data_IF_544113604886
#
_entry.id   IF_544113604886
#
_cell.length_a   1.000
_cell.length_b   1.000
_cell.length_c   1.000
_cell.angle_alpha   90.00
_cell.angle_beta   90.00
_cell.angle_gamma   90.00
#
_symmetry.space_group_name_H-M   'P 1'
#
loop_
_entity.id
_entity.type
_entity.pdbx_description
1 polymer ?
#
# COMPACT_ATOMS: atom_id res chain seq x y z
N UNK A 1 -24.42 -23.33 -5.55
CA UNK A 1 -23.62 -22.15 -5.05
C UNK A 1 -24.48 -21.47 -3.45
N UNK A 2 -23.59 -21.95 -2.57
CA UNK A 2 -24.38 -21.38 -1.46
C UNK A 2 -24.82 -20.12 -0.84
N UNK A 3 -23.18 -19.64 -1.03
CA UNK A 3 -22.89 -18.07 -0.95
C UNK A 3 -23.02 -16.82 -1.95
N UNK A 4 -22.71 -16.15 -1.59
CA UNK A 4 -22.66 -14.53 -3.14
C UNK A 4 -21.34 -14.22 -2.01
N UNK A 5 -20.14 -13.56 -2.69
CA UNK A 5 -19.06 -12.92 -2.74
C UNK A 5 -18.90 -11.61 -3.10
N UNK A 6 -19.19 -10.24 -2.49
CA UNK A 6 -19.19 -9.21 -3.46
C UNK A 6 -17.96 -8.75 -2.67
N UNK A 7 -16.99 -8.11 -4.45
CA UNK A 7 -15.64 -7.94 -4.08
C UNK A 7 -15.54 -6.07 -4.17
N UNK A 8 -16.65 -5.57 -4.44
CA UNK A 8 -16.95 -4.63 -4.87
C UNK A 8 -17.18 -3.38 -4.48
N UNK A 9 -16.82 -3.97 -2.76
CA UNK A 9 -17.45 -2.71 -1.84
C UNK A 9 -18.83 -2.67 -1.42
N UNK A 10 -19.72 -3.24 -2.05
CA UNK A 10 -21.09 -3.00 -2.65
C UNK A 10 -22.04 -3.89 -2.41
N UNK A 11 -22.83 -4.69 -1.17
CA UNK A 11 -23.71 -5.37 -1.11
C UNK A 11 -24.65 -5.64 -2.30
N UNK A 12 -25.48 -6.30 -2.52
CA UNK A 12 -26.55 -6.39 -3.75
C UNK A 12 -27.82 -5.13 -3.73
N UNK A 13 -28.14 -5.10 -4.79
CA UNK A 13 -29.15 -4.03 -4.37
C UNK A 13 -30.19 -4.73 -3.61
N UNK A 14 -30.60 -6.24 -4.01
CA UNK A 14 -31.81 -6.62 -3.44
C UNK A 14 -31.35 -7.54 -2.12
N UNK A 15 -32.07 -7.22 -1.16
CA UNK A 15 -32.21 -8.84 -0.44
C UNK A 15 -32.31 -10.27 -1.20
N UNK A 16 -31.06 -10.80 -0.93
CA UNK A 16 -30.64 -12.33 -1.25
C UNK A 16 -31.38 -13.43 0.01
N UNK A 17 -31.67 -14.40 -0.66
CA UNK A 17 -31.75 -15.37 0.47
C UNK A 17 -30.77 -16.66 0.70
N UNK A 18 -29.46 -15.97 0.50
CA UNK A 18 -28.52 -17.13 0.45
C UNK A 18 -27.73 -16.05 1.41
N UNK A 19 -26.16 -16.84 1.85
CA UNK A 19 -25.50 -16.29 2.60
C UNK A 19 -24.48 -15.21 1.76
N UNK A 20 -24.65 -13.60 1.74
CA UNK A 20 -23.70 -12.86 1.52
C UNK A 20 -22.75 -12.38 2.63
N UNK A 21 -21.55 -12.80 1.99
CA UNK A 21 -20.06 -11.82 2.18
C UNK A 21 -19.83 -10.27 1.53
N UNK A 22 -19.72 -9.98 1.62
CA UNK A 22 -19.00 -8.44 1.32
C UNK A 22 -18.02 -7.87 1.47
N UNK A 23 -16.67 -8.24 0.57
CA UNK A 23 -15.48 -7.73 0.88
C UNK A 23 -15.27 -6.03 0.46
N UNK A 24 -14.92 -5.48 2.00
CA UNK A 24 -15.04 -4.20 1.70
C UNK A 24 -13.33 -3.73 2.23
N UNK A 25 -12.57 -3.17 0.88
CA UNK A 25 -11.36 -2.31 0.70
C UNK A 25 -11.22 -1.20 0.53
N UNK A 26 -11.93 -0.20 0.10
CA UNK A 26 -12.27 1.26 -0.26
C UNK A 26 -12.13 2.12 1.22
N UNK A 27 -11.05 2.52 1.76
CA UNK A 27 -11.07 3.14 2.48
C UNK A 27 -11.55 4.86 2.58
N UNK A 28 -11.49 5.56 1.15
CA UNK A 28 -12.04 6.52 0.70
C UNK A 28 -13.66 6.29 0.75
N UNK A 29 -14.03 5.47 0.68
CA UNK A 29 -15.87 5.57 0.86
C UNK A 29 -16.09 5.89 1.97
N UNK A 30 -15.27 6.04 3.38
CA UNK A 30 -15.78 5.37 4.44
C UNK A 30 -14.99 6.95 5.06
N UNK A 31 -14.09 7.35 4.76
CA UNK A 31 -13.58 8.86 5.30
C UNK A 31 -12.49 9.04 4.48
N UNK A 32 -12.72 10.55 4.17
CA UNK A 32 -12.11 11.35 3.48
C UNK A 32 -11.36 12.36 3.95
N UNK A 33 -10.88 12.04 5.32
CA UNK A 33 -10.25 12.71 6.26
C UNK A 33 -8.76 12.78 6.19
N UNK A 34 -7.71 13.80 5.03
CA UNK A 34 -6.56 13.60 4.91
C UNK A 34 -6.24 13.46 3.72
N UNK A 35 -7.33 12.62 2.45
CA UNK A 35 -7.53 13.05 1.44
C UNK A 35 -7.60 14.52 0.71
N UNK A 36 -6.71 14.98 -0.21
CA UNK A 36 -7.12 15.54 -0.92
C UNK A 36 -7.55 15.50 -2.45
N UNK A 37 -8.72 15.56 -2.30
CA UNK A 37 -9.72 15.26 -3.68
C UNK A 37 -10.51 16.38 -3.58
N UNK A 38 -11.22 16.30 -5.10
CA UNK A 38 -12.33 17.66 -5.76
C UNK A 38 -13.18 17.85 -5.27
N UNK A 39 -13.84 18.96 -4.55
CA UNK A 39 -15.29 19.12 -3.99
C UNK A 39 -16.72 17.70 -4.36
N UNK A 40 -16.70 17.81 -6.35
CA UNK A 40 -16.93 17.11 -6.39
C UNK A 40 -17.69 15.36 -6.08
N UNK A 41 -16.00 15.00 -6.31
CA UNK A 41 -16.00 13.34 -5.54
C UNK A 41 -16.16 13.43 -4.57
N UNK A 42 -16.00 14.25 -3.61
CA UNK A 42 -16.29 13.88 -1.92
C UNK A 42 -18.14 13.78 -1.69
N UNK A 43 -19.00 14.62 -2.79
CA UNK A 43 -20.41 14.49 -2.72
C UNK A 43 -20.55 12.85 -3.69
N UNK A 44 -19.99 12.63 -4.59
CA UNK A 44 -20.45 11.13 -4.94
C UNK A 44 -19.70 9.95 -3.72
N UNK A 45 -18.79 10.37 -3.02
CA UNK A 45 -18.55 9.72 -2.16
C UNK A 45 -19.75 9.48 -0.94
N UNK A 46 -19.99 10.57 -0.51
CA UNK A 46 -21.28 10.49 0.47
C UNK A 46 -21.83 10.01 -0.14
N UNK A 47 -22.78 10.01 -1.17
CA UNK A 47 -24.10 9.17 -2.01
C UNK A 47 -23.51 7.55 -2.09
N UNK A 48 -22.50 7.39 -2.27
CA UNK A 48 -21.91 5.57 -2.71
C UNK A 48 -21.84 5.93 -0.76
N UNK A 49 -21.82 5.88 0.23
CA UNK A 49 -21.72 5.94 1.51
C UNK A 49 -23.09 5.90 1.83
N UNK A 50 -23.99 6.75 1.44
CA UNK A 50 -25.77 6.36 2.22
C UNK A 50 -26.07 5.42 1.44
N UNK A 51 -25.98 5.17 -0.04
CA UNK A 51 -26.35 3.72 -0.23
C UNK A 51 -25.93 2.42 0.17
N UNK A 52 -24.96 2.45 0.61
CA UNK A 52 -24.46 0.86 0.71
C UNK A 52 -25.06 1.19 2.02
N UNK A 53 -24.80 1.86 3.07
CA UNK A 53 -25.57 1.90 4.20
C UNK A 53 -26.72 1.49 4.17
N UNK A 54 -27.71 1.67 3.30
CA UNK A 54 -29.11 1.21 3.03
C UNK A 54 -29.35 -0.29 2.48
N UNK A 55 -28.10 -1.03 2.29
CA UNK A 55 -28.22 -2.67 1.35
C UNK A 55 -27.23 -3.07 2.64
N UNK A 56 -27.63 -2.68 3.55
CA UNK A 56 -26.97 -3.57 4.85
C UNK A 56 -28.21 -4.45 5.61
N UNK A 57 -28.45 -5.74 4.54
CA UNK A 57 -29.81 -6.34 4.78
C UNK A 57 -28.84 -7.61 6.16
N UNK A 58 -28.09 -7.10 6.62
CA UNK A 58 -27.44 -8.21 7.87
C UNK A 58 -26.47 -9.14 7.55
N UNK A 59 -25.79 -8.89 6.46
CA UNK A 59 -24.81 -9.58 5.39
C UNK A 59 -23.66 -9.60 6.29
N UNK A 60 -22.90 -10.42 6.00
CA UNK A 60 -21.18 -10.72 6.77
C UNK A 60 -20.35 -9.72 5.96
N UNK A 61 -19.59 -9.10 6.72
CA UNK A 61 -18.54 -7.72 6.13
C UNK A 61 -17.53 -8.20 6.33
N UNK A 62 -16.43 -8.52 5.19
CA UNK A 62 -14.69 -8.89 5.52
C UNK A 62 -14.17 -7.57 5.27
N UNK A 63 -13.11 -7.07 5.78
CA UNK A 63 -12.22 -6.23 5.77
C UNK A 63 -10.59 -7.08 5.61
N UNK A 64 -9.63 -6.59 5.86
CA UNK A 64 -8.47 -6.57 5.83
C UNK A 64 -7.40 -6.07 6.88
N UNK A 65 -7.94 -4.98 7.52
CA UNK A 65 -7.33 -4.77 8.62
C UNK A 65 -8.53 -4.37 9.74
N UNK A 66 -8.09 -4.06 11.28
CA UNK A 66 -8.60 -3.73 12.26
C UNK A 66 -9.07 -2.07 12.27
N UNK A 67 -8.37 -1.69 12.04
CA UNK A 67 -8.88 -0.37 10.65
C UNK A 67 -10.08 -0.21 9.94
N UNK A 68 -10.31 -0.95 9.07
CA UNK A 68 -11.07 -0.70 8.55
C UNK A 68 -12.58 -1.66 9.10
N UNK A 69 -11.84 -2.48 10.01
CA UNK A 69 -13.42 -2.73 10.67
C UNK A 69 -13.79 -1.71 11.79
N UNK A 70 -13.12 -0.40 12.54
CA UNK A 70 -13.86 0.64 13.30
C UNK A 70 -13.89 1.35 12.33
N UNK A 71 -13.63 1.78 10.96
CA UNK A 71 -13.69 2.65 10.01
C UNK A 71 -15.71 2.13 9.36
N UNK A 72 -15.41 1.37 9.09
CA UNK A 72 -17.25 0.15 8.77
C UNK A 72 -18.02 0.43 10.17
N UNK A 73 -17.78 0.42 10.95
CA UNK A 73 -18.87 0.19 12.22
C UNK A 73 -18.70 1.75 12.73
N UNK A 74 -18.32 2.59 12.34
CA UNK A 74 -18.21 4.03 13.11
C UNK A 74 -18.53 5.19 11.47
N UNK A 75 -18.71 4.24 10.18
CA UNK A 75 -18.81 4.83 9.30
C UNK A 75 -20.63 4.97 8.51
N UNK A 76 -20.43 3.17 8.62
CA UNK A 76 -21.85 2.69 8.69
C UNK A 76 -23.26 2.22 9.67
N UNK A 77 -22.32 2.82 10.92
CA UNK A 77 -23.37 1.58 12.02
C UNK A 77 -23.32 -0.01 11.11
N UNK A 78 -22.70 -0.56 10.70
CA UNK A 78 -22.24 -2.23 10.89
C UNK A 78 -22.02 -2.74 12.24
N UNK A 79 -22.92 -3.48 12.37
CA UNK A 79 -22.38 -3.94 13.94
C UNK A 79 -21.40 -4.89 14.53
N UNK A 80 -20.01 -4.25 15.17
CA UNK A 80 -19.01 -5.44 15.28
C UNK A 80 -19.14 -7.01 14.78
N UNK A 81 -19.80 -7.34 15.25
CA UNK A 81 -19.90 -9.09 15.16
C UNK A 81 -20.52 -9.47 13.88
N UNK A 82 -20.24 -8.76 12.78
CA UNK A 82 -21.11 -8.98 11.23
C UNK A 82 -19.66 -8.69 10.65
N UNK A 83 -18.64 -7.82 11.35
CA UNK A 83 -17.61 -7.66 10.13
C UNK A 83 -16.24 -8.94 10.64
N UNK A 84 -15.61 -9.03 9.72
CA UNK A 84 -14.88 -9.89 10.00
C UNK A 84 -13.49 -9.68 8.75
N UNK A 85 -12.01 -10.04 9.91
CA UNK A 85 -10.68 -9.33 9.57
C UNK A 85 -10.28 -10.91 9.11
N UNK A 86 -10.29 -10.43 7.29
CA UNK A 86 -10.25 -11.52 6.50
C UNK A 86 -8.90 -10.71 5.36
N UNK A 87 -8.37 -10.78 5.61
CA UNK A 87 -6.44 -10.30 4.28
C UNK A 87 -7.02 -11.73 3.82
N UNK A 88 -6.71 -10.84 2.30
CA UNK A 88 -6.70 -11.91 0.37
C UNK A 88 -5.13 -11.66 0.19
N UNK A 89 -4.28 -12.11 0.82
CA UNK A 89 -3.06 -12.16 -0.56
C UNK A 89 -3.17 -13.43 -1.07
N UNK A 90 -2.34 -13.32 -2.04
CA UNK A 90 -1.69 -14.96 -3.23
C UNK A 90 -0.40 -15.33 -2.27
N UNK A 91 0.01 -16.43 -1.89
CA UNK A 91 1.30 -16.99 -1.28
C UNK A 91 2.02 -16.81 -2.98
N UNK A 92 3.05 -16.27 -2.68
CA UNK A 92 3.96 -15.98 -3.73
C UNK A 92 4.60 -17.49 -3.70
N UNK A 93 4.57 -17.78 -5.05
CA UNK A 93 5.61 -18.81 -5.39
C UNK A 93 6.95 -18.75 -6.02
N UNK A 94 8.11 -18.83 -5.00
CA UNK A 94 9.37 -18.16 -5.36
C UNK A 94 10.52 -18.83 -5.71
N UNK A 95 10.90 -18.36 -6.92
CA UNK A 95 12.15 -19.21 -7.41
C UNK A 95 12.82 -18.59 -6.83
N UNK A 96 13.87 -19.03 -5.86
CA UNK A 96 14.64 -18.48 -5.24
C UNK A 96 16.00 -17.60 -6.06
N UNK A 97 16.48 -16.55 -6.17
CA UNK A 97 17.24 -16.06 -6.95
C UNK A 97 18.23 -15.52 -5.63
N UNK A 98 19.71 -14.91 -6.38
CA UNK A 98 20.57 -14.12 -5.15
C UNK A 98 20.05 -12.70 -5.59
N UNK A 99 19.76 -12.25 -3.83
CA UNK A 99 19.69 -10.70 -3.60
C UNK A 99 20.74 -9.61 -4.67
N UNK A 100 20.33 -8.65 -5.29
CA UNK A 100 21.59 -7.54 -5.88
C UNK A 100 21.48 -7.24 -4.54
N UNK A 101 22.66 -6.69 -4.06
CA UNK A 101 22.77 -5.45 -2.94
C UNK A 101 22.90 -4.41 -3.38
N UNK A 102 22.33 -3.77 -2.45
CA UNK A 102 21.91 -2.27 -2.38
C UNK A 102 21.00 -1.74 -3.20
N UNK A 103 20.41 -2.67 -4.12
CA UNK A 103 18.79 -2.39 -4.40
C UNK A 103 17.46 -2.69 -3.51
N UNK A 104 16.80 -1.36 -3.90
CA UNK A 104 15.50 -0.97 -3.21
C UNK A 104 14.28 -1.25 -4.28
N UNK A 105 13.44 -1.95 -4.33
CA UNK A 105 12.23 -1.47 -4.79
C UNK A 105 10.82 -1.28 -3.66
N UNK A 106 10.65 0.27 -4.81
CA UNK A 106 9.05 0.81 -4.45
C UNK A 106 7.78 0.20 -5.44
N UNK A 107 7.01 -0.87 -5.20
CA UNK A 107 5.90 -1.17 -6.40
C UNK A 107 4.84 0.46 -5.73
N UNK A 108 5.02 1.30 -6.96
CA UNK A 108 4.45 2.96 -6.58
C UNK A 108 3.44 3.32 -7.54
N UNK A 109 3.25 4.23 -7.47
CA UNK A 109 2.29 4.98 -8.37
C UNK A 109 2.50 6.56 -8.56
N UNK A 110 1.59 7.79 -9.29
CA UNK A 110 2.04 8.82 -9.15
C UNK A 110 0.98 9.95 -8.51
N UNK A 111 0.55 8.62 -7.11
CA UNK A 111 -0.72 8.98 -6.11
C UNK A 111 -0.02 9.75 -5.24
N UNK A 112 -0.18 11.07 -4.74
CA UNK A 112 0.10 11.91 -3.53
C UNK A 112 0.35 11.18 -2.47
N UNK A 113 -0.42 10.24 -1.95
CA UNK A 113 0.06 9.51 -0.46
C UNK A 113 1.55 8.24 -0.59
N UNK A 114 1.72 7.78 -1.89
CA UNK A 114 2.58 7.35 -2.07
C UNK A 114 3.90 7.76 -1.79
N UNK A 115 3.71 9.34 -1.43
CA UNK A 115 5.05 10.26 -0.91
C UNK A 115 6.43 9.56 -2.12
N UNK A 116 6.38 9.87 -3.25
CA UNK A 116 7.77 9.49 -4.00
C UNK A 116 8.66 10.75 -4.09
N UNK A 117 8.09 11.77 -4.07
CA UNK A 117 9.23 12.79 -4.01
C UNK A 117 9.83 13.17 -2.46
N UNK A 118 9.22 12.67 -1.67
CA UNK A 118 10.18 12.67 -0.39
C UNK A 118 10.80 11.59 -0.40
N UNK A 119 10.36 10.32 -0.97
CA UNK A 119 11.24 9.05 -1.41
C UNK A 119 12.80 9.25 -2.25
N UNK A 120 12.41 10.17 -2.93
CA UNK A 120 13.68 10.04 -3.69
C UNK A 120 14.50 11.33 -3.67
N UNK A 121 14.48 12.50 -2.51
CA UNK A 121 15.01 12.90 -1.89
C UNK A 121 15.83 12.49 -0.61
N UNK A 122 15.20 11.45 0.21
CA UNK A 122 15.92 10.49 1.27
C UNK A 122 17.49 9.75 0.56
N UNK A 123 16.82 9.46 -0.81
CA UNK A 123 17.61 8.60 -1.81
C UNK A 123 18.77 9.74 -1.83
N UNK A 124 18.48 11.21 -2.56
CA UNK A 124 19.44 11.85 -2.89
C UNK A 124 20.40 12.11 -0.94
N UNK A 125 19.86 12.35 -0.61
CA UNK A 125 20.69 12.43 0.74
C UNK A 125 21.35 11.79 1.29
N UNK A 126 20.87 10.38 1.42
CA UNK A 126 21.64 8.78 1.83
C UNK A 126 22.36 8.51 0.57
N UNK A 127 22.72 8.78 -0.43
CA UNK A 127 23.40 8.14 -1.46
C UNK A 127 25.09 9.59 -1.45
N UNK A 128 24.77 10.87 -0.78
CA UNK A 128 26.30 11.47 -0.19
C UNK A 128 26.30 11.46 0.68
N UNK A 129 26.01 10.37 1.39
CA UNK A 129 26.36 9.70 2.86
C UNK A 129 27.46 8.79 2.66
N UNK A 130 27.36 7.59 1.94
CA UNK A 130 27.57 6.72 1.28
C UNK A 130 28.69 6.32 0.24
N UNK A 131 29.13 5.50 0.05
CA UNK A 131 30.97 5.43 -1.54
C UNK A 131 30.26 4.29 -2.40
N UNK A 132 29.24 3.60 -2.16
CA UNK A 132 28.64 2.61 -3.38
C UNK A 132 27.81 3.04 -3.47
N UNK A 133 27.48 2.46 -4.33
CA UNK A 133 26.31 2.55 -5.71
C UNK A 133 25.05 2.05 -4.94
N UNK A 134 23.68 2.80 -5.21
CA UNK A 134 22.75 2.56 -4.62
C UNK A 134 21.65 2.42 -5.96
N UNK A 135 20.60 1.64 -5.64
CA UNK A 135 19.63 1.03 -6.82
C UNK A 135 18.32 1.89 -6.26
N UNK A 136 17.70 2.57 -6.79
CA UNK A 136 16.03 2.44 -6.22
C UNK A 136 14.83 2.11 -7.77
N UNK A 137 14.38 1.26 -7.32
CA UNK A 137 13.73 0.81 -8.81
C UNK A 137 12.42 0.99 -8.31
N UNK A 138 11.79 2.19 -9.29
CA UNK A 138 10.27 2.88 -9.00
C UNK A 138 8.94 1.92 -10.20
N UNK A 139 7.86 1.86 -9.65
CA UNK A 139 6.98 0.82 -10.92
C UNK A 139 6.36 2.48 -11.36
N UNK A 140 7.01 3.08 -11.76
CA UNK A 140 6.59 4.90 -12.12
C UNK A 140 7.08 4.68 -13.70
N UNK A 141 6.42 5.53 -14.56
CA UNK A 141 6.91 5.86 -15.73
C UNK A 141 7.77 6.99 -15.60
N UNK A 142 9.08 7.45 -16.05
CA UNK A 142 9.99 8.47 -15.97
C UNK A 142 9.50 10.10 -16.17
N UNK A 143 9.70 10.15 -15.00
CA UNK A 143 9.00 11.38 -14.89
C UNK A 143 9.16 13.34 -15.98
N UNK A 144 8.39 13.38 -16.78
CA UNK A 144 8.89 14.29 -18.21
C UNK A 144 9.92 15.53 -17.73
N UNK A 145 9.11 15.95 -16.64
CA UNK A 145 9.05 17.45 -16.22
C UNK A 145 10.34 17.36 -14.75
N UNK A 146 10.27 16.51 -14.05
CA UNK A 146 11.11 16.39 -12.76
C UNK A 146 12.59 16.12 -12.79
N UNK A 147 13.61 16.49 -13.49
CA UNK A 147 15.06 16.33 -13.79
C UNK A 147 15.97 16.93 -12.42
N UNK A 148 15.56 15.89 -11.26
CA UNK A 148 16.67 15.22 -10.33
C UNK A 148 17.76 15.47 -11.02
N UNK A 149 18.97 16.29 -9.98
CA UNK A 149 20.61 16.31 -10.41
C UNK A 149 20.68 14.70 -9.16
N UNK A 150 20.70 13.63 -9.99
CA UNK A 150 21.13 12.32 -8.98
C UNK A 150 22.92 12.87 -8.93
N UNK A 151 23.00 12.53 -7.26
CA UNK A 151 24.70 12.01 -7.62
C UNK A 151 25.26 10.81 -8.18
N UNK A 152 26.27 10.42 -8.46
CA UNK A 152 26.76 9.89 -9.30
C UNK A 152 26.56 7.79 -8.84
N UNK A 153 26.99 8.14 -7.83
CA UNK A 153 26.39 6.68 -7.04
C UNK A 153 24.58 5.90 -7.13
N UNK A 154 23.98 7.40 -7.37
CA UNK A 154 22.12 6.85 -7.01
C UNK A 154 22.35 6.57 -8.86
N UNK A 155 21.86 5.61 -8.71
CA UNK A 155 20.87 5.10 -9.84
C UNK A 155 19.18 4.75 -9.33
N UNK A 156 18.18 5.71 -10.05
CA UNK A 156 16.80 5.67 -10.45
C UNK A 156 16.49 4.72 -11.72
N UNK A 157 15.79 3.63 -11.45
CA UNK A 157 15.44 3.23 -12.59
C UNK A 157 13.79 3.16 -12.01
N UNK A 158 13.60 3.59 -13.27
CA UNK A 158 11.81 3.55 -13.65
C UNK A 158 11.01 2.95 -14.75
N UNK A 159 10.68 1.53 -13.90
CA UNK A 159 10.23 0.23 -14.47
C UNK A 159 8.96 0.15 -15.21
N UNK A 160 8.36 1.15 -15.10
CA UNK A 160 6.58 1.87 -15.54
C UNK A 160 5.63 0.91 -15.17
N UNK A 161 4.47 0.46 -15.75
CA UNK A 161 3.63 -0.39 -15.27
C UNK A 161 3.84 -1.63 -15.01
N UNK A 162 3.80 -2.26 -14.55
CA UNK A 162 4.21 -4.00 -14.84
C UNK A 162 3.17 -4.67 -14.41
N UNK A 163 3.36 -5.79 -14.95
CA UNK A 163 2.16 -7.18 -14.59
C UNK A 163 2.92 -7.80 -13.49
N UNK A 164 2.02 -8.86 -12.99
CA UNK A 164 2.23 -8.89 -11.29
C UNK A 164 3.25 -9.95 -11.07
N UNK A 165 3.54 -10.68 -12.58
CA UNK A 165 4.12 -11.08 -12.64
C UNK A 165 5.89 -10.94 -12.62
N UNK A 166 5.77 -9.83 -13.04
CA UNK A 166 7.01 -9.44 -13.54
C UNK A 166 7.66 -8.78 -12.57
N UNK A 167 6.47 -8.04 -11.28
CA UNK A 167 6.61 -7.19 -10.60
C UNK A 167 7.37 -8.40 -8.99
N UNK A 168 6.85 -9.57 -9.50
CA UNK A 168 7.31 -10.96 -8.20
C UNK A 168 8.79 -10.68 -9.12
N UNK A 169 9.19 -11.11 -9.83
CA UNK A 169 10.49 -11.04 -10.69
C UNK A 169 11.71 -9.81 -9.59
N UNK A 170 10.98 -8.85 -9.80
CA UNK A 170 11.69 -7.81 -9.00
C UNK A 170 11.59 -7.66 -7.42
N UNK A 171 10.73 -8.18 -6.84
CA UNK A 171 10.64 -8.45 -5.19
C UNK A 171 11.86 -9.94 -5.42
N UNK A 172 11.77 -10.53 -6.08
CA UNK A 172 12.56 -12.13 -5.41
C UNK A 172 13.96 -11.75 -5.48
N UNK A 173 14.94 -10.26 -6.66
CA UNK A 173 16.47 -10.20 -6.84
C UNK A 173 15.96 -8.86 -5.99
N UNK A 174 15.35 -7.96 -5.52
CA UNK A 174 15.91 -6.79 -4.91
C UNK A 174 16.28 -7.22 -3.02
N UNK A 175 17.10 -6.78 -2.82
CA UNK A 175 17.52 -7.04 -1.03
C UNK A 175 16.52 -5.91 -0.31
N UNK A 176 15.69 -4.75 -0.53
CA UNK A 176 15.16 -4.16 0.17
C UNK A 176 14.09 -4.28 -0.49
N UNK A 177 12.82 -3.98 0.64
CA UNK A 177 11.75 -3.09 -0.23
C UNK A 177 11.47 -1.94 0.87
N UNK A 178 11.31 -0.66 -0.01
CA UNK A 178 11.06 0.41 0.70
C UNK A 178 9.66 0.79 0.54
N UNK A 179 8.75 1.78 1.41
CA UNK A 179 7.68 1.80 1.52
C UNK A 179 6.78 2.91 2.32
N UNK A 180 7.09 4.15 1.58
CA UNK A 180 6.78 5.66 2.54
C UNK A 180 5.92 5.81 2.45
N UNK A 181 4.64 5.33 1.87
CA UNK A 181 3.02 5.26 1.98
C UNK A 181 2.55 6.17 2.82
N UNK A 182 1.82 7.16 2.89
CA UNK A 182 1.08 7.87 3.89
C UNK A 182 0.01 7.30 4.27
N UNK A 183 -0.37 6.31 3.57
CA UNK A 183 -1.70 5.86 3.91
C UNK A 183 -2.06 5.07 2.98
N UNK A 184 -1.98 3.79 3.60
CA UNK A 184 -2.90 2.47 2.60
C UNK A 184 -4.02 1.57 3.24
N UNK A 185 -5.05 1.39 1.99
CA UNK A 185 -5.96 0.58 3.10
C UNK A 185 -5.05 -0.90 3.83
N UNK A 186 -3.89 -1.68 2.79
CA UNK A 186 -3.75 -2.81 3.70
C UNK A 186 -2.37 -2.72 3.38
N UNK A 187 -1.38 -2.42 1.98
CA UNK A 187 -0.20 -1.93 1.81
C UNK A 187 0.22 -4.11 1.41
N UNK A 188 -0.21 -4.53 0.29
CA UNK A 188 0.16 -5.79 -0.47
C UNK A 188 1.60 -5.93 -0.50
N UNK A 189 2.31 -4.85 -1.18
CA UNK A 189 3.63 -4.64 -1.20
C UNK A 189 4.32 -5.57 -0.13
N UNK A 190 4.22 -4.73 1.34
CA UNK A 190 4.60 -5.24 2.10
C UNK A 190 4.97 -6.85 2.80
N UNK A 191 3.40 -7.03 2.25
CA UNK A 191 3.34 -8.79 2.42
C UNK A 191 4.24 -9.56 1.22
N UNK A 192 4.30 -9.16 0.03
CA UNK A 192 4.78 -9.55 -1.16
C UNK A 192 6.40 -9.32 -1.34
N UNK A 193 6.56 -8.60 -0.23
CA UNK A 193 8.35 -8.23 0.23
C UNK A 193 8.36 -8.81 0.93
N UNK A 194 7.76 -9.43 2.23
CA UNK A 194 8.02 -10.22 3.30
C UNK A 194 8.27 -11.10 2.32
N UNK A 195 7.23 -12.29 1.44
CA UNK A 195 7.42 -13.41 1.32
C UNK A 195 8.21 -13.67 0.36
N UNK A 196 8.68 -12.74 -0.38
CA UNK A 196 10.03 -12.53 -1.01
C UNK A 196 11.39 -12.39 -0.40
N UNK A 197 11.18 -12.64 0.83
CA UNK A 197 12.78 -12.27 1.42
C UNK A 197 13.28 -10.66 1.58
N UNK A 198 12.96 -9.62 1.19
CA UNK A 198 13.09 -8.87 1.16
C UNK A 198 13.20 -8.13 2.67
N UNK A 199 14.16 -7.32 2.88
CA UNK A 199 14.68 -6.51 4.53
C UNK A 199 13.80 -5.35 3.93
N UNK A 200 12.46 -5.24 4.71
CA UNK A 200 11.81 -3.82 4.83
C UNK A 200 11.74 -2.63 5.31
N UNK A 201 12.08 -1.91 4.60
CA UNK A 201 11.44 -0.25 5.30
C UNK A 201 10.75 0.39 4.80
N UNK A 202 9.75 1.11 6.28
CA UNK A 202 8.72 0.73 5.95
C UNK A 202 8.16 2.72 6.99
N UNK A 203 6.79 3.06 6.51
CA UNK A 203 6.23 4.25 7.29
C UNK A 203 6.07 3.55 8.25
N UNK A 204 6.45 4.65 9.70
CA UNK A 204 6.08 4.63 10.96
C UNK A 204 4.83 4.76 11.03
N UNK A 205 3.64 4.35 10.40
CA UNK A 205 2.34 4.47 10.96
C UNK A 205 1.30 3.45 10.69
N UNK A 206 0.23 3.40 11.12
CA UNK A 206 -0.87 2.44 11.85
C UNK A 206 -1.09 0.88 10.63
N UNK A 207 -1.20 1.49 9.58
CA UNK A 207 -1.46 0.35 8.50
C UNK A 207 -0.37 -0.54 8.25
N UNK A 208 1.27 -0.14 8.98
CA UNK A 208 2.32 -1.04 8.66
C UNK A 208 2.14 -1.77 10.11
N UNK A 209 1.72 -0.90 11.22
CA UNK A 209 2.05 -2.10 12.34
C UNK A 209 0.70 -3.58 12.28
N UNK A 210 -0.18 -3.17 11.41
CA UNK A 210 -1.22 -3.86 11.17
C UNK A 210 -1.26 -5.02 10.15
N UNK A 211 0.14 -5.17 9.42
CA UNK A 211 0.47 -5.88 8.49
C UNK A 211 1.48 -6.77 8.50
N UNK A 212 2.80 -6.05 9.54
CA UNK A 212 4.09 -6.62 9.77
C UNK A 212 4.43 -5.88 10.60
N UNK A 213 5.43 -6.59 11.72
CA UNK A 213 6.77 -5.75 12.24
C UNK A 213 7.82 -5.76 11.79
N UNK A 214 8.28 -4.48 11.58
CA UNK A 214 10.04 -4.57 11.18
C UNK A 214 10.58 -3.31 12.22
N UNK A 215 11.91 -3.31 12.09
CA UNK A 215 12.65 -2.95 12.96
C UNK A 215 13.36 -1.56 12.06
N UNK A 216 13.30 -1.69 11.07
CA UNK A 216 13.55 -0.23 10.02
C UNK A 216 12.18 0.52 9.23
N UNK A 217 11.63 1.01 10.43
CA UNK A 217 10.81 1.72 10.56
C UNK A 217 11.05 3.43 10.69
N UNK A 218 10.38 4.65 9.66
CA UNK A 218 10.91 5.96 9.75
C UNK A 218 9.61 7.14 9.51
N UNK A 219 9.91 7.52 10.12
CA UNK A 219 9.00 9.13 9.57
C UNK A 219 8.70 9.55 8.27
N UNK A 220 7.80 9.06 7.77
CA UNK A 220 7.31 9.07 6.26
C UNK A 220 7.27 10.58 5.80
N UNK A 221 7.27 11.44 6.78
CA UNK A 221 7.20 12.97 6.71
C UNK A 221 8.43 13.83 6.90
N UNK A 222 9.89 12.76 7.27
CA UNK A 222 10.92 13.52 7.58
C UNK A 222 12.09 12.52 6.48
N UNK A 223 12.69 13.83 5.51
CA UNK A 223 13.08 13.09 4.54
C UNK A 223 14.41 13.02 5.47
N UNK A 224 15.01 13.10 6.10
CA UNK A 224 16.29 12.72 7.02
C UNK A 224 15.79 11.43 7.42
N UNK A 225 14.95 11.59 8.19
CA UNK A 225 14.54 10.48 9.07
C UNK A 225 14.47 9.18 8.02
N UNK A 226 13.86 8.83 6.87
CA UNK A 226 14.46 8.32 6.45
C UNK A 226 15.56 7.87 5.29
N UNK A 227 16.04 9.02 5.31
CA UNK A 227 17.53 8.85 4.93
C UNK A 227 18.61 7.75 5.77
N UNK A 228 18.27 8.19 6.74
CA UNK A 228 19.01 7.35 7.74
C UNK A 228 19.10 5.73 8.04
N UNK A 229 17.90 5.80 7.40
CA UNK A 229 16.87 4.34 8.01
C UNK A 229 17.89 3.24 6.57
N UNK A 230 17.63 4.28 5.78
CA UNK A 230 17.88 3.74 4.16
C UNK A 230 20.05 3.72 4.53
N UNK A 231 20.89 4.43 4.98
CA UNK A 231 22.04 4.30 5.11
C UNK A 231 22.16 3.05 6.63
N UNK A 232 21.64 3.05 7.33
CA UNK A 232 21.95 2.13 7.95
C UNK A 232 21.68 0.52 7.71
N UNK A 233 21.16 0.24 6.87
CA UNK A 233 20.86 -0.93 6.07
C UNK A 233 21.45 -1.34 5.27
N UNK A 234 22.30 -0.43 4.42
CA UNK A 234 23.16 -0.34 3.53
C UNK A 234 24.90 -1.19 4.14
#
# INVERSE_FOLDING_TARGET
FDSIICFANVPPPIKQNKKVKVYFHNELLLSTKGAEMAFFKKIILFFKKLYISRLDFGYSWHVQTSHLKKLLTSSLNIKEEKIFITPIFKKIILNKKPKIPNTFLYPTSDSKHKNNKRLISAFVYASKKVNHKITLKLTLEEPKFVKFKLPQNLNIEYLGQLKHEELINHYTVSKYLIFPSLKESFGLPLVEGFQSDCIILASDLNFVHEVLETKNMFNPYKIKDMAEKIILVL
#
